data_IF_008176564962
#
_entry.id   IF_008176564962
#
_cell.length_a   1.000
_cell.length_b   1.000
_cell.length_c   1.000
_cell.angle_alpha   90.00
_cell.angle_beta   90.00
_cell.angle_gamma   90.00
#
_symmetry.space_group_name_H-M   'P 1'
#
loop_
_entity.id
_entity.type
_entity.pdbx_description
1 polymer ?
#
# COMPACT_ATOMS: atom_id res chain seq x y z
N UNK A 1 36.65 -17.84 16.01
CA UNK A 1 37.13 -17.16 15.42
C UNK A 1 36.93 -17.41 13.61
N UNK A 2 37.04 -18.69 12.99
CA UNK A 2 36.76 -18.71 11.78
C UNK A 2 35.57 -18.66 11.04
N UNK A 3 34.22 -18.94 11.89
CA UNK A 3 32.88 -18.88 11.51
C UNK A 3 32.68 -17.18 10.58
N UNK A 4 33.23 -16.12 11.72
CA UNK A 4 33.14 -14.73 10.98
C UNK A 4 33.78 -14.23 9.70
N UNK A 5 34.99 -14.63 9.30
CA UNK A 5 35.80 -15.11 7.85
C UNK A 5 34.84 -15.75 6.36
N UNK A 6 34.23 -16.21 6.97
CA UNK A 6 33.64 -17.38 6.06
C UNK A 6 32.06 -16.81 5.36
N UNK A 7 31.95 -15.54 6.13
CA UNK A 7 30.40 -14.61 5.88
C UNK A 7 31.24 -13.48 4.86
N UNK A 8 32.55 -13.13 5.17
CA UNK A 8 33.01 -12.01 3.64
C UNK A 8 33.40 -12.39 2.26
N UNK A 9 33.01 -13.96 2.27
CA UNK A 9 33.11 -14.91 0.57
C UNK A 9 32.25 -14.25 0.28
N UNK A 10 32.02 -14.70 -1.04
CA UNK A 10 31.09 -14.59 -2.34
C UNK A 10 29.95 -15.96 -1.78
N UNK A 11 30.08 -16.62 -0.88
CA UNK A 11 29.32 -17.87 -0.95
C UNK A 11 28.69 -17.56 0.77
N UNK A 12 29.44 -17.00 1.57
CA UNK A 12 29.32 -16.14 3.09
C UNK A 12 27.91 -15.79 2.88
N UNK A 13 28.28 -14.46 1.30
CA UNK A 13 27.07 -13.38 1.21
C UNK A 13 26.09 -14.15 0.97
N UNK A 14 26.62 -14.66 -0.49
CA UNK A 14 24.71 -15.58 -0.85
C UNK A 14 24.00 -16.61 0.38
N UNK A 15 24.55 -16.82 1.20
CA UNK A 15 23.63 -17.36 2.73
C UNK A 15 23.50 -16.62 3.16
N UNK A 16 23.58 -15.42 3.71
CA UNK A 16 23.28 -14.16 4.36
C UNK A 16 22.66 -13.51 3.61
N UNK A 17 22.19 -13.64 2.61
CA UNK A 17 21.54 -12.93 1.81
C UNK A 17 19.93 -13.42 1.67
N UNK A 18 20.01 -14.88 1.61
CA UNK A 18 19.46 -15.98 1.81
C UNK A 18 18.61 -16.25 3.27
N UNK A 19 19.50 -15.98 4.24
CA UNK A 19 18.60 -16.27 5.36
C UNK A 19 18.04 -14.50 6.13
N UNK A 20 18.30 -13.50 5.70
CA UNK A 20 17.87 -12.43 5.49
C UNK A 20 16.74 -12.13 5.20
N UNK A 21 16.58 -13.16 3.96
CA UNK A 21 15.35 -13.04 3.30
C UNK A 21 14.39 -14.17 3.90
N UNK A 22 14.70 -15.23 4.76
CA UNK A 22 13.99 -16.17 5.12
C UNK A 22 13.64 -15.13 6.44
N UNK A 23 14.33 -14.50 6.97
CA UNK A 23 13.74 -13.60 8.31
C UNK A 23 13.57 -12.84 7.97
N UNK A 24 13.17 -12.03 7.03
CA UNK A 24 12.02 -11.19 6.49
C UNK A 24 10.74 -11.27 6.28
N UNK A 25 11.02 -12.47 5.23
CA UNK A 25 9.54 -12.98 5.11
C UNK A 25 8.91 -13.74 6.37
N UNK A 26 9.97 -14.51 7.03
CA UNK A 26 9.21 -14.94 8.03
C UNK A 26 8.92 -13.18 9.34
N UNK A 27 9.19 -12.61 9.20
CA UNK A 27 9.43 -11.39 10.31
C UNK A 27 7.99 -10.53 9.25
N UNK A 28 7.35 -10.75 8.57
CA UNK A 28 6.17 -10.62 8.00
C UNK A 28 4.93 -11.59 8.29
N UNK A 29 5.43 -13.03 8.62
CA UNK A 29 4.67 -13.60 9.20
C UNK A 29 4.47 -13.60 11.00
N UNK A 30 5.18 -12.60 11.24
CA UNK A 30 5.40 -12.23 12.63
C UNK A 30 4.03 -11.61 12.72
N UNK A 31 2.83 -12.24 13.33
CA UNK A 31 1.29 -11.73 13.63
C UNK A 31 1.15 -10.67 13.92
N UNK A 32 0.75 -9.33 12.67
CA UNK A 32 0.22 -8.54 12.73
C UNK A 32 -0.99 -8.25 13.23
N UNK A 33 -1.20 -7.35 14.55
CA UNK A 33 -2.60 -7.94 15.23
C UNK A 33 -4.31 -7.57 14.35
N UNK A 34 -3.46 -6.26 13.02
CA UNK A 34 -4.77 -5.97 12.56
C UNK A 34 -4.80 -5.79 11.24
N UNK A 35 -3.87 -6.55 10.45
CA UNK A 35 -3.58 -7.63 8.82
C UNK A 35 -3.31 -8.13 8.47
N UNK A 36 -3.96 -9.29 7.64
CA UNK A 36 -3.23 -10.45 7.20
C UNK A 36 -2.73 -10.03 5.63
N UNK A 37 -1.63 -10.54 5.34
CA UNK A 37 -1.17 -11.00 4.22
C UNK A 37 -1.51 -11.42 3.46
N UNK A 38 -2.57 -11.07 1.86
CA UNK A 38 -3.28 -11.87 0.76
C UNK A 38 -2.80 -12.08 -0.57
N UNK A 39 -1.32 -11.18 -0.98
CA UNK A 39 -0.72 -11.67 -1.83
C UNK A 39 -0.27 -12.77 -1.76
N UNK A 40 0.23 -13.31 -1.25
CA UNK A 40 0.70 -14.79 -1.55
C UNK A 40 1.89 -14.76 -2.15
N UNK A 41 1.96 -15.76 -3.18
CA UNK A 41 3.01 -15.90 -4.30
C UNK A 41 2.73 -15.03 -5.45
N UNK A 42 1.85 -14.32 -5.14
CA UNK A 42 1.39 -13.65 -7.03
C UNK A 42 2.49 -12.16 -6.45
N UNK A 43 2.84 -12.03 -7.73
CA UNK A 43 4.05 -10.96 -7.90
C UNK A 43 2.98 -9.69 -8.89
N UNK A 44 2.51 -8.78 -7.79
CA UNK A 44 1.72 -7.68 -8.15
C UNK A 44 3.03 -6.32 -8.28
N UNK A 45 2.24 -5.28 -9.29
CA UNK A 45 3.44 -4.52 -9.93
C UNK A 45 2.88 -3.17 -9.81
N UNK A 46 2.91 -2.23 -9.52
CA UNK A 46 2.75 -0.74 -9.21
C UNK A 46 3.80 -0.19 -10.89
N UNK A 47 2.86 -0.23 -11.71
CA UNK A 47 4.09 0.41 -12.84
C UNK A 47 4.75 1.22 -12.78
N UNK A 48 5.69 1.97 -12.85
CA UNK A 48 6.47 3.50 -13.80
C UNK A 48 5.34 4.41 -13.96
N UNK A 49 5.67 5.56 -13.59
CA UNK A 49 4.81 6.59 -13.83
C UNK A 49 5.20 7.84 -13.71
N UNK A 50 5.10 9.04 -14.35
CA UNK A 50 5.59 10.21 -14.48
C UNK A 50 4.95 11.43 -13.60
N UNK A 51 4.10 10.49 -12.72
CA UNK A 51 3.23 11.31 -11.62
C UNK A 51 2.59 12.40 -12.21
N UNK A 52 2.24 12.73 -13.01
CA UNK A 52 1.01 13.54 -13.61
C UNK A 52 -0.36 13.67 -13.68
N UNK A 53 -0.91 12.18 -13.33
CA UNK A 53 -2.32 12.48 -13.03
C UNK A 53 -2.18 12.15 -11.63
N UNK A 54 -3.38 12.64 -11.34
CA UNK A 54 -3.87 13.29 -9.89
C UNK A 54 -5.69 12.13 -9.90
N UNK A 55 -5.93 11.76 -8.96
CA UNK A 55 -7.05 10.97 -8.26
C UNK A 55 -8.29 12.06 -8.78
N UNK A 56 -8.02 12.89 -8.41
CA UNK A 56 -9.29 14.21 -8.52
C UNK A 56 -9.80 14.88 -9.86
N UNK A 57 -8.85 14.15 -10.97
CA UNK A 57 -8.97 14.09 -12.55
C UNK A 57 -9.35 12.90 -12.66
N UNK A 58 -9.60 11.66 -12.56
CA UNK A 58 -9.05 10.40 -12.88
C UNK A 58 -10.55 9.94 -13.48
N UNK A 59 -11.37 10.50 -14.05
CA UNK A 59 -13.04 9.96 -14.60
C UNK A 59 -12.71 8.75 -15.46
N UNK A 60 -12.11 8.86 -15.70
CA UNK A 60 -11.83 7.70 -17.00
C UNK A 60 -11.46 6.23 -16.02
N UNK A 61 -11.57 6.56 -15.01
CA UNK A 61 -11.16 5.49 -14.19
C UNK A 61 -12.52 5.10 -13.12
N UNK A 62 -12.74 6.83 -12.34
CA UNK A 62 -13.69 6.39 -11.18
C UNK A 62 -14.48 6.91 -11.55
N UNK A 63 -15.78 6.56 -11.36
CA UNK A 63 -17.43 7.42 -12.03
C UNK A 63 -17.75 8.37 -11.00
N UNK A 64 -17.30 8.68 -9.60
CA UNK A 64 -17.03 9.53 -8.35
C UNK A 64 -15.88 9.68 -7.75
N UNK A 65 -15.85 10.51 -7.86
CA UNK A 65 -14.16 11.43 -6.92
C UNK A 65 -15.48 12.15 -6.07
N UNK A 66 -14.18 12.18 -4.98
CA UNK A 66 -14.44 13.07 -3.71
C UNK A 66 -14.09 14.19 -4.02
N UNK A 67 -14.87 15.27 -3.90
CA UNK A 67 -14.49 16.59 -3.93
C UNK A 67 -13.54 17.41 -2.75
N UNK A 68 -13.54 16.25 -1.46
CA UNK A 68 -12.41 16.59 -0.49
C UNK A 68 -11.18 16.29 -0.79
N UNK A 69 -10.82 15.76 -2.06
CA UNK A 69 -9.41 16.03 -2.70
C UNK A 69 -8.89 16.95 -3.06
N UNK A 70 -9.99 18.23 -4.04
CA UNK A 70 -9.20 19.54 -3.87
C UNK A 70 -9.37 20.15 -2.84
N UNK A 71 -10.79 20.53 -2.04
CA UNK A 71 -11.08 20.99 -1.21
C UNK A 71 -9.64 20.95 0.34
N UNK A 72 -9.33 19.83 0.45
CA UNK A 72 -8.41 19.56 1.44
C UNK A 72 -6.67 20.02 1.08
N UNK A 73 -6.68 19.85 -0.96
CA UNK A 73 -5.61 20.34 -1.38
C UNK A 73 -4.52 18.67 -1.51
N UNK A 74 -5.21 17.68 -1.41
CA UNK A 74 -4.80 16.47 -1.68
C UNK A 74 -4.47 16.09 -3.16
N UNK A 75 -5.03 17.01 -3.98
CA UNK A 75 -4.43 16.99 -5.33
C UNK A 75 -3.65 17.24 -5.93
N UNK A 76 -2.39 17.15 -4.92
CA UNK A 76 -1.08 17.60 -5.83
C UNK A 76 -0.58 16.45 -6.60
N UNK A 77 -0.22 16.64 -7.45
CA UNK A 77 1.11 15.94 -8.82
C UNK A 77 1.89 15.33 -8.29
N UNK A 78 2.40 13.44 -7.98
CA UNK A 78 3.39 13.20 -7.97
C UNK A 78 4.33 13.67 -8.38
N UNK A 79 5.56 12.88 -8.16
CA UNK A 79 7.23 12.56 -9.03
C UNK A 79 6.89 11.12 -9.53
N UNK A 80 7.68 11.35 -10.31
CA UNK A 80 8.09 9.92 -11.37
C UNK A 80 8.55 8.50 -10.28
N UNK A 81 7.80 7.75 -10.67
CA UNK A 81 8.53 6.23 -9.97
C UNK A 81 8.91 5.46 -11.16
N UNK A 82 9.80 4.51 -10.26
CA UNK A 82 9.88 3.42 -11.34
C UNK A 82 8.78 2.02 -11.06
N UNK A 83 8.86 1.01 -11.94
CA UNK A 83 8.32 -0.21 -11.27
C UNK A 83 8.42 -0.39 -9.94
N UNK A 84 7.87 -0.65 -9.14
CA UNK A 84 7.93 -0.88 -7.57
C UNK A 84 6.70 -2.30 -7.78
N UNK A 85 7.48 -3.32 -7.00
CA UNK A 85 6.34 -4.65 -6.56
C UNK A 85 5.49 -3.61 -5.54
N UNK A 86 3.98 -4.58 -5.16
CA UNK A 86 2.84 -4.17 -4.44
C UNK A 86 2.57 -5.07 -3.60
N UNK A 87 2.12 -5.13 -2.00
CA UNK A 87 1.71 -5.98 -1.17
C UNK A 87 0.44 -5.69 -0.73
N UNK A 88 -0.43 -6.57 -1.07
CA UNK A 88 -2.02 -6.46 -0.29
C UNK A 88 -2.09 -7.15 1.08
N UNK A 89 -3.21 -6.31 1.69
CA UNK A 89 -3.52 -7.06 3.21
C UNK A 89 -4.37 -6.75 3.13
N UNK A 90 -5.54 -7.91 4.09
CA UNK A 90 -6.72 -7.62 4.30
C UNK A 90 -6.78 -7.51 6.03
N UNK A 91 -7.87 -6.49 6.41
CA UNK A 91 -8.09 -6.34 7.78
C UNK A 91 -8.85 -7.54 8.29
N UNK A 92 -7.56 -8.20 9.83
CA UNK A 92 -8.59 -8.92 10.68
C UNK A 92 -9.12 -8.35 12.11
N UNK A 93 -8.29 -7.26 12.34
CA UNK A 93 -9.16 -6.81 13.49
C UNK A 93 -9.53 -5.09 13.58
N UNK A 94 -10.13 -4.65 14.27
CA UNK A 94 -10.77 -3.28 14.00
C UNK A 94 -9.59 -2.23 14.65
N UNK A 95 -9.74 -1.53 13.45
CA UNK A 95 -8.53 -0.33 13.34
C UNK A 95 -8.85 0.88 12.72
N UNK A 96 -7.94 1.93 13.02
CA UNK A 96 -7.90 3.17 12.34
C UNK A 96 -6.89 3.18 11.08
N UNK A 97 -7.14 4.35 10.59
CA UNK A 97 -5.85 4.12 9.10
C UNK A 97 -4.56 4.08 9.59
N UNK A 98 -4.35 4.78 10.84
CA UNK A 98 -2.93 4.81 11.79
C UNK A 98 -2.73 3.34 12.53
N UNK A 99 -3.46 2.75 13.17
CA UNK A 99 -2.89 1.60 13.91
C UNK A 99 -2.42 0.70 12.53
N UNK A 100 -3.80 0.59 11.54
CA UNK A 100 -3.28 -0.40 10.49
C UNK A 100 -1.85 0.12 9.74
N UNK A 101 -1.93 1.31 9.09
CA UNK A 101 -0.31 1.44 8.07
C UNK A 101 0.73 1.58 9.29
N UNK A 102 0.96 1.61 10.57
CA UNK A 102 1.78 1.90 10.98
C UNK A 102 2.53 0.89 12.04
N UNK A 103 1.28 -0.72 11.96
CA UNK A 103 1.50 -2.18 11.95
C UNK A 103 2.48 -2.56 11.09
N UNK A 104 2.71 -1.83 9.68
CA UNK A 104 3.92 -2.43 8.79
C UNK A 104 4.95 -2.27 8.64
N UNK A 105 5.43 -0.46 9.40
CA UNK A 105 6.52 0.38 9.03
C UNK A 105 6.29 1.27 9.70
N UNK A 106 7.69 2.07 11.18
CA UNK A 106 7.80 2.41 11.56
C UNK A 106 7.60 4.09 10.97
N UNK A 107 8.04 3.83 9.74
CA UNK A 107 7.63 4.95 8.86
C UNK A 107 6.77 5.07 7.75
N UNK A 108 5.98 5.10 8.20
CA UNK A 108 4.68 5.36 7.66
C UNK A 108 4.73 5.96 5.77
N UNK A 109 5.95 7.02 5.59
CA UNK A 109 6.01 7.84 4.30
C UNK A 109 6.25 6.76 3.29
N UNK A 110 7.21 5.98 3.88
CA UNK A 110 7.82 4.58 3.02
C UNK A 110 6.62 4.01 2.14
N UNK A 111 5.36 3.88 2.92
CA UNK A 111 4.10 3.36 2.56
C UNK A 111 3.15 4.16 1.37
N UNK A 112 3.85 5.52 1.03
CA UNK A 112 3.00 6.24 0.56
C UNK A 112 2.86 6.50 -1.08
N UNK A 113 1.61 5.63 -1.69
CA UNK A 113 2.06 5.67 -3.58
C UNK A 113 1.85 6.80 -3.27
N UNK A 114 2.54 7.02 -5.00
CA UNK A 114 1.82 8.14 -5.87
C UNK A 114 0.34 8.14 -6.19
N UNK A 115 -0.77 9.10 -6.64
CA UNK A 115 -1.91 8.69 -7.50
C UNK A 115 -2.05 8.78 -8.29
N UNK A 116 -1.04 8.61 -9.16
CA UNK A 116 -0.95 7.72 -10.24
C UNK A 116 -0.59 6.20 -10.28
N UNK A 117 0.11 6.43 -9.16
CA UNK A 117 0.13 4.93 -8.92
C UNK A 117 -1.58 4.03 -8.57
N UNK A 118 -1.64 4.76 -7.82
CA UNK A 118 -3.27 4.28 -7.23
C UNK A 118 -4.21 4.08 -8.43
N UNK A 119 -4.25 4.73 -9.04
CA UNK A 119 -4.80 4.76 -10.48
C UNK A 119 -4.55 4.06 -11.04
N UNK A 120 -3.08 3.43 -11.45
CA UNK A 120 -2.52 2.14 -12.52
C UNK A 120 -3.20 1.20 -11.75
N UNK A 121 -2.48 1.03 -10.15
CA UNK A 121 -3.39 0.24 -9.49
C UNK A 121 -4.87 -0.78 -9.72
N UNK A 122 -5.38 0.62 -9.54
CA UNK A 122 -7.31 0.38 -9.40
C UNK A 122 -7.45 -0.43 -11.25
N UNK A 123 -6.71 -0.05 -12.05
CA UNK A 123 -6.97 -0.20 -13.75
C UNK A 123 -6.71 -1.84 -13.73
N UNK A 124 -5.07 -2.09 -13.21
CA UNK A 124 -4.61 -3.20 -13.65
C UNK A 124 -4.68 -3.71 -12.73
N UNK A 125 -4.86 -4.29 -11.71
CA UNK A 125 -5.63 -4.97 -10.66
C UNK A 125 -6.61 -5.02 -10.16
N UNK A 126 -7.57 -4.52 -10.56
CA UNK A 126 -8.95 -4.50 -10.31
C UNK A 126 -9.95 -5.58 -9.87
N UNK A 127 -9.00 -7.04 -10.03
CA UNK A 127 -9.76 -7.91 -9.16
C UNK A 127 -9.13 -8.28 -8.13
N UNK A 128 -8.21 -7.53 -7.29
CA UNK A 128 -7.45 -7.29 -6.44
C UNK A 128 -8.28 -6.29 -5.14
N UNK A 129 -8.57 -5.02 -6.03
CA UNK A 129 -9.69 -4.42 -5.19
C UNK A 129 -11.23 -5.03 -4.01
N UNK A 130 -11.81 -4.42 -3.36
CA UNK A 130 -12.77 -5.21 -2.92
C UNK A 130 -14.12 -5.13 -3.29
N UNK A 131 -14.37 -6.36 -3.71
CA UNK A 131 -15.94 -6.20 -4.55
C UNK A 131 -16.90 -5.76 -4.17
N UNK A 132 -17.16 -6.29 -2.76
CA UNK A 132 -18.36 -6.42 -2.27
C UNK A 132 -19.16 -5.16 -1.45
N UNK A 133 -18.61 -3.62 -2.23
CA UNK A 133 -18.82 -2.68 -1.23
C UNK A 133 -17.64 -1.64 -0.84
N UNK A 134 -17.07 -2.47 0.19
CA UNK A 134 -15.98 -2.19 1.03
C UNK A 134 -14.58 -1.94 0.44
N UNK A 135 -13.91 -0.72 1.31
CA UNK A 135 -12.88 -0.27 0.78
C UNK A 135 -11.53 -0.90 0.27
N UNK A 136 -11.07 -0.47 -0.84
CA UNK A 136 -9.23 -0.81 -0.31
C UNK A 136 -8.76 0.47 -0.23
N UNK A 137 -7.73 0.65 0.83
CA UNK A 137 -6.97 1.85 1.21
C UNK A 137 -5.67 1.77 0.38
N UNK A 138 -5.17 3.14 0.37
CA UNK A 138 -4.17 3.82 -0.65
C UNK A 138 -3.30 4.68 0.38
N UNK A 139 -2.19 4.51 1.08
CA UNK A 139 -1.91 5.77 1.44
C UNK A 139 -1.11 6.97 -0.08
N UNK A 140 -1.50 8.15 0.56
CA UNK A 140 -0.65 8.65 -0.28
C UNK A 140 -0.08 10.35 0.47
N UNK A 141 0.72 11.00 -0.15
CA UNK A 141 1.25 12.27 0.43
C UNK A 141 0.90 13.08 -1.09
N UNK A 142 0.12 14.54 -0.08
CA UNK A 142 -0.45 15.76 -0.83
C UNK A 142 0.37 16.69 -0.06
N UNK A 143 0.72 17.77 -0.62
CA UNK A 143 1.19 19.23 0.21
C UNK A 143 2.08 18.97 1.65
N UNK A 144 2.67 17.83 1.58
CA UNK A 144 3.39 17.39 2.93
C UNK A 144 2.81 16.59 4.40
N UNK A 145 1.25 16.55 3.93
CA UNK A 145 0.32 15.92 4.41
C UNK A 145 -0.19 14.23 3.88
N UNK A 146 -0.18 13.16 4.48
CA UNK A 146 -0.64 11.95 4.17
C UNK A 146 -2.01 11.79 4.38
N UNK A 147 -2.28 11.00 3.21
CA UNK A 147 -3.87 10.73 3.20
C UNK A 147 -3.85 9.68 2.68
N UNK A 148 -5.47 9.07 3.45
CA UNK A 148 -5.93 7.47 2.69
C UNK A 148 -7.14 7.63 1.62
N UNK A 149 -6.67 7.26 0.20
CA UNK A 149 -7.43 6.98 -0.76
C UNK A 149 -8.75 5.52 -0.49
N UNK A 150 -9.71 5.62 -0.65
CA UNK A 150 -10.95 4.41 -0.30
C UNK A 150 -11.05 4.31 -1.93
N UNK A 151 -10.44 3.04 -2.37
CA UNK A 151 -11.54 3.26 -4.01
C UNK A 151 -11.96 1.56 -3.56
N UNK A 152 -13.47 1.94 -3.58
CA UNK A 152 -14.79 0.52 -3.73
C UNK A 152 -15.77 0.83 -4.91
N UNK A 153 -16.01 -0.68 -4.92
CA UNK A 153 -17.10 -0.79 -5.97
C UNK A 153 -18.57 -0.23 -5.46
N UNK A 154 -19.11 0.48 -6.23
CA UNK A 154 -20.47 1.00 -6.19
C UNK A 154 -21.52 -0.26 -6.83
N UNK A 155 -22.55 -0.57 -6.04
CA UNK A 155 -23.56 -1.18 -6.65
C UNK A 155 -23.66 -1.04 -7.91
N UNK A 156 -23.35 -0.22 -9.30
CA UNK A 156 -23.20 -0.52 -10.08
C UNK A 156 -22.00 -1.07 -10.94
N UNK A 157 -21.12 -1.60 -10.05
CA UNK A 157 -19.57 -2.47 -10.36
C UNK A 157 -19.16 -0.73 -11.56
N UNK A 158 -19.13 0.26 -10.84
CA UNK A 158 -18.26 1.44 -11.48
C UNK A 158 -17.14 1.78 -10.01
N UNK A 159 -16.08 2.20 -9.77
CA UNK A 159 -15.32 2.26 -9.21
C UNK A 159 -15.76 3.95 -8.60
N UNK A 160 -15.27 4.21 -7.27
CA UNK A 160 -15.75 5.44 -6.69
C UNK A 160 -14.31 5.33 -5.95
N UNK A 161 -13.76 7.19 -5.75
CA UNK A 161 -12.81 7.17 -5.44
C UNK A 161 -13.24 8.01 -4.12
N UNK A 162 -12.51 7.83 -2.36
CA UNK A 162 -13.08 8.93 -0.85
C UNK A 162 -11.84 8.78 -1.44
N UNK A 163 -11.71 10.52 -0.21
CA UNK A 163 -10.62 10.75 0.56
C UNK A 163 -10.44 11.10 1.86
N UNK A 164 -9.81 10.24 2.66
CA UNK A 164 -10.02 10.84 4.34
C UNK A 164 -8.13 11.01 4.65
N UNK A 165 -8.40 11.77 5.63
CA UNK A 165 -6.88 11.89 6.69
C UNK A 165 -6.42 11.22 6.72
N UNK A 166 -4.75 10.82 7.40
CA UNK A 166 -4.43 9.49 7.84
C UNK A 166 -4.53 9.81 9.27
N UNK A 167 -4.87 11.06 10.11
CA UNK A 167 -5.44 10.98 11.72
C UNK A 167 -6.58 10.62 11.53
N UNK A 168 -7.38 10.69 10.90
CA UNK A 168 -8.78 10.06 11.47
C UNK A 168 -8.69 9.21 12.27
N UNK A 169 -9.48 9.14 13.62
CA UNK A 169 -9.77 8.41 14.50
C UNK A 169 -10.66 7.39 14.28
N UNK A 170 -11.53 7.66 12.96
CA UNK A 170 -12.64 6.62 12.98
C UNK A 170 -12.13 4.91 12.79
N UNK A 171 -13.05 3.93 13.28
CA UNK A 171 -12.27 2.87 13.84
C UNK A 171 -13.03 2.33 12.71
N UNK A 172 -12.51 0.96 12.08
CA UNK A 172 -12.79 0.49 10.75
C UNK A 172 -13.35 -1.01 11.03
N UNK A 173 -13.97 -1.24 10.76
CA UNK A 173 -14.98 -2.48 11.30
C UNK A 173 -14.28 -4.09 10.49
N UNK A 174 -13.92 -4.92 11.50
CA UNK A 174 -12.62 -5.74 10.62
C UNK A 174 -13.64 -7.09 9.90
N UNK A 175 -15.09 -7.31 10.13
CA UNK A 175 -16.05 -7.50 9.65
C UNK A 175 -16.49 -7.04 7.87
N UNK A 176 -16.17 -6.02 7.44
CA UNK A 176 -16.06 -5.81 6.03
C UNK A 176 -14.73 -6.23 5.29
N UNK A 177 -13.42 -6.85 5.95
CA UNK A 177 -12.71 -7.26 5.86
C UNK A 177 -11.50 -6.58 4.28
N UNK A 178 -11.80 -4.64 4.93
CA UNK A 178 -10.80 -3.85 4.49
C UNK A 178 -9.77 -4.22 3.63
N UNK A 179 -9.19 -3.88 2.35
CA UNK A 179 -8.37 -4.12 1.81
C UNK A 179 -7.07 -3.26 1.92
N UNK A 180 -5.71 -3.03 2.39
CA UNK A 180 -4.47 -2.35 2.14
C UNK A 180 -3.69 -2.31 0.94
N UNK A 181 -3.18 -1.36 -0.12
CA UNK A 181 -2.34 -1.92 -1.04
C UNK A 181 -1.25 -0.84 -0.45
N UNK A 182 0.41 -1.54 -0.68
CA UNK A 182 0.96 -0.94 -0.19
C UNK A 182 2.36 -0.99 -1.09
N UNK A 183 3.30 -0.52 -1.22
CA UNK A 183 4.68 -1.01 -1.74
C UNK A 183 5.36 -1.80 -1.16
N UNK A 184 6.00 -2.85 -1.96
CA UNK A 184 7.05 -3.92 -1.23
C UNK A 184 7.92 -3.15 -0.66
N UNK A 185 8.51 -2.80 0.96
CA UNK A 185 8.91 -2.56 1.63
C UNK A 185 10.67 -2.97 1.24
N UNK A 186 11.46 -2.74 0.51
CA UNK A 186 12.96 -3.05 0.45
C UNK A 186 13.49 -2.91 1.80
N UNK A 187 14.28 -3.90 2.20
CA UNK A 187 15.04 -4.21 3.65
C UNK A 187 16.17 -3.97 3.33
N UNK A 188 17.12 -3.07 3.19
CA UNK A 188 18.32 -2.84 3.21
C UNK A 188 19.16 -2.73 4.17
N UNK A 189 20.20 -4.51 3.92
CA UNK A 189 20.70 -4.87 5.94
C UNK A 189 21.88 -3.84 5.04
N UNK A 190 22.10 -2.85 6.27
CA UNK A 190 23.46 -2.34 6.45
C UNK A 190 24.44 -2.98 7.17
#
# INVERSE_FOLDING_TARGET
>A
MEDLYQLGTPEGRGKLESIARIVAEKAREVRNEFLKFISGNETLTLDACDGAKILAEANDVFKYIDSDLKSWGADQRGRATTETPAEVYEMEKDATFSQMFSSLTSDVRRLCLTQNQIIGFAKKHRNRLRTDGYGTFFLFESNGEIFVASVRFASDDLLRVGVGRFEYSDVWNAENCHRLVTPKLIVFLL
#
